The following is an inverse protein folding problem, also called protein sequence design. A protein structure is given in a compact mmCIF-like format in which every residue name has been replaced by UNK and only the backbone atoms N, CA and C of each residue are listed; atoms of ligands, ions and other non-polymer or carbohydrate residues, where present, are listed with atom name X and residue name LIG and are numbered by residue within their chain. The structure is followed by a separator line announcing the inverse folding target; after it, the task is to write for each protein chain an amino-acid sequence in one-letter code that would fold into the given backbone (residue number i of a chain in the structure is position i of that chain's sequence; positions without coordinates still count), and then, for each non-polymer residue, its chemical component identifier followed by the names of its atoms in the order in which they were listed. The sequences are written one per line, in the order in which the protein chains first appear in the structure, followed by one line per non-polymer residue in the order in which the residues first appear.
data_IF_848492568717
#
_entry.id   IF_848492568717
#
_cell.length_a   1.000
_cell.length_b   1.000
_cell.length_c   1.000
_cell.angle_alpha   90.00
_cell.angle_beta   90.00
_cell.angle_gamma   90.00
#
_symmetry.space_group_name_H-M   'P 1'
#
loop_
_entity.id
_entity.type
_entity.pdbx_description
1 polymer ?
#
# COMPACT_ATOMS: atom_id res chain seq x y z
N UNK A 1 -45.02 57.28 -35.00
CA UNK A 1 -45.91 56.24 -34.29
C UNK A 1 -46.11 55.75 -33.22
N UNK A 2 -46.45 56.14 -32.47
CA UNK A 2 -47.03 56.22 -30.83
C UNK A 2 -45.82 55.91 -29.66
N UNK A 3 -45.91 57.28 -28.87
CA UNK A 3 -46.06 57.11 -27.44
C UNK A 3 -45.31 56.93 -26.73
N UNK A 4 -44.85 58.14 -25.68
CA UNK A 4 -44.45 58.84 -24.88
C UNK A 4 -45.14 58.69 -23.51
N UNK A 5 -44.85 59.10 -22.12
CA UNK A 5 -44.40 59.96 -22.17
C UNK A 5 -43.45 60.07 -20.56
N UNK A 6 -42.52 60.79 -19.75
CA UNK A 6 -42.05 61.17 -19.07
C UNK A 6 -42.09 62.42 -18.60
N UNK A 7 -42.10 62.22 -16.73
CA UNK A 7 -41.92 63.31 -16.03
C UNK A 7 -43.03 64.42 -15.11
N UNK A 8 -43.24 64.13 -14.12
CA UNK A 8 -43.16 65.52 -13.09
C UNK A 8 -43.87 66.64 -13.41
N UNK A 9 -44.59 67.00 -12.31
CA UNK A 9 -44.65 68.20 -11.37
C UNK A 9 -45.56 68.28 -10.11
N UNK A 10 -45.46 69.33 -9.41
CA UNK A 10 -45.69 70.04 -8.34
C UNK A 10 -46.96 69.45 -7.68
N UNK A 11 -46.65 69.85 -5.90
CA UNK A 11 -47.27 70.80 -4.90
C UNK A 11 -48.78 71.67 -5.61
N UNK A 12 -49.59 71.36 -4.22
CA UNK A 12 -49.81 72.34 -3.51
C UNK A 12 -50.05 71.79 -2.29
N UNK A 13 -50.17 73.68 -1.26
CA UNK A 13 -50.31 73.67 -0.13
C UNK A 13 -51.57 73.15 0.90
N UNK A 14 -51.14 72.91 2.21
CA UNK A 14 -51.71 74.23 3.20
C UNK A 14 -51.92 73.23 4.42
N UNK A 15 -50.84 73.98 5.42
CA UNK A 15 -50.74 74.68 6.99
C UNK A 15 -51.66 73.97 7.56
N UNK A 16 -51.60 74.17 9.27
CA UNK A 16 -51.94 74.51 10.65
C UNK A 16 -51.88 73.49 11.53
N UNK A 17 -50.59 73.77 12.89
CA UNK A 17 -50.50 73.93 14.44
C UNK A 17 -51.75 72.91 14.82
N UNK A 18 -51.34 72.43 16.15
CA UNK A 18 -51.44 73.09 17.40
C UNK A 18 -51.70 71.47 18.67
N UNK A 19 -50.96 71.12 19.51
CA UNK A 19 -50.56 70.80 20.54
C UNK A 19 -51.91 70.23 21.29
N UNK A 20 -51.36 69.13 21.58
CA UNK A 20 -51.40 68.87 23.71
C UNK A 20 -50.47 67.28 23.98
N UNK A 21 -49.86 67.36 24.78
CA UNK A 21 -49.36 66.06 26.06
C UNK A 21 -50.66 65.36 26.76
N UNK A 22 -50.17 64.02 26.93
CA UNK A 22 -50.14 63.56 28.47
C UNK A 22 -51.18 62.63 28.57
N UNK A 23 -50.96 61.04 28.30
CA UNK A 23 -51.18 60.46 29.62
C UNK A 23 -52.56 59.77 29.98
N UNK A 24 -52.18 58.41 29.68
CA UNK A 24 -52.59 57.02 30.45
C UNK A 24 -53.13 55.36 29.89
N UNK A 25 -52.28 54.52 30.39
CA UNK A 25 -52.59 53.41 30.47
C UNK A 25 -53.06 52.40 29.70
N UNK A 26 -52.30 51.41 30.00
CA UNK A 26 -53.08 49.25 29.57
C UNK A 26 -52.99 49.04 27.91
N UNK A 27 -52.40 48.38 27.91
CA UNK A 27 -52.22 47.21 27.22
C UNK A 27 -50.61 46.16 26.96
N UNK A 28 -50.10 45.71 28.52
CA UNK A 28 -49.30 44.74 28.53
C UNK A 28 -49.50 43.69 29.05
N UNK A 29 -50.15 42.71 28.60
CA UNK A 29 -50.00 41.56 28.18
C UNK A 29 -50.26 40.42 26.73
N UNK A 30 -49.34 39.48 26.77
CA UNK A 30 -48.88 38.43 25.80
C UNK A 30 -47.85 38.62 24.50
N UNK A 31 -46.64 38.71 25.11
CA UNK A 31 -45.69 38.90 24.20
C UNK A 31 -44.27 38.43 24.56
N UNK A 32 -44.97 37.71 26.06
CA UNK A 32 -43.32 37.03 26.83
C UNK A 32 -43.50 35.73 26.99
N UNK A 33 -43.99 35.11 26.20
CA UNK A 33 -44.09 33.46 26.61
C UNK A 33 -43.60 32.25 25.09
N UNK A 34 -43.36 32.91 23.75
CA UNK A 34 -43.02 32.44 22.99
C UNK A 34 -41.38 32.99 22.08
N UNK A 35 -40.63 33.21 23.12
CA UNK A 35 -39.08 32.99 22.40
C UNK A 35 -38.55 32.60 23.64
N UNK A 36 -39.10 31.49 23.86
CA UNK A 36 -38.05 30.34 25.00
C UNK A 36 -38.10 29.31 25.04
N UNK A 37 -38.70 28.40 23.56
CA UNK A 37 -38.69 27.56 23.39
C UNK A 37 -38.37 27.46 21.28
N UNK A 38 -36.86 26.77 21.34
CA UNK A 38 -36.41 26.92 19.40
C UNK A 38 -35.03 27.63 19.48
N UNK A 39 -34.30 27.60 20.93
CA UNK A 39 -32.79 27.67 20.30
C UNK A 39 -32.32 26.24 21.49
N UNK A 40 -33.23 25.63 21.41
CA UNK A 40 -32.35 23.62 21.62
C UNK A 40 -31.53 23.55 20.32
N UNK A 41 -30.73 24.18 19.98
CA UNK A 41 -30.03 23.58 18.90
C UNK A 41 -29.65 22.27 19.81
N UNK A 42 -29.99 21.00 19.24
CA UNK A 42 -29.58 19.53 20.06
C UNK A 42 -28.17 19.67 18.36
N UNK A 43 -27.33 19.87 18.99
CA UNK A 43 -26.07 19.44 18.44
C UNK A 43 -26.23 17.86 18.56
N UNK A 44 -26.81 16.87 17.78
CA UNK A 44 -26.48 15.68 17.31
C UNK A 44 -25.36 15.56 17.57
N UNK A 45 -24.94 15.03 19.10
CA UNK A 45 -23.52 14.97 19.08
C UNK A 45 -23.06 13.81 18.62
N UNK A 46 -22.66 13.82 17.47
CA UNK A 46 -22.06 12.35 16.32
C UNK A 46 -21.28 11.21 18.15
N UNK A 47 -22.33 10.33 18.46
CA UNK A 47 -21.82 9.25 19.20
C UNK A 47 -20.55 8.69 19.24
N UNK A 48 -19.62 9.04 20.27
CA UNK A 48 -18.11 8.59 20.08
C UNK A 48 -18.45 6.84 20.65
N UNK A 49 -17.48 6.37 20.09
CA UNK A 49 -17.35 4.80 19.84
C UNK A 49 -16.20 4.32 20.93
N UNK A 50 -14.72 4.87 20.40
CA UNK A 50 -13.19 4.71 21.21
C UNK A 50 -12.67 6.11 20.68
N UNK A 51 -11.58 6.21 21.83
CA UNK A 51 -10.31 7.00 21.63
C UNK A 51 -9.28 5.58 21.10
N UNK A 52 -8.58 6.59 20.43
CA UNK A 52 -7.29 6.31 20.34
C UNK A 52 -6.13 6.89 20.44
N UNK A 53 -4.95 6.28 21.38
CA UNK A 53 -3.54 6.98 21.40
C UNK A 53 -2.56 6.22 20.74
N UNK A 54 -2.22 6.82 19.82
CA UNK A 54 -0.87 6.24 18.52
C UNK A 54 0.49 6.78 18.87
N UNK A 55 1.03 6.24 19.63
CA UNK A 55 2.61 6.37 20.26
C UNK A 55 3.86 5.83 19.14
N UNK A 56 4.70 6.93 19.24
CA UNK A 56 5.54 6.83 17.94
C UNK A 56 6.83 5.89 18.70
N UNK A 57 6.82 5.12 19.88
CA UNK A 57 7.60 4.62 20.61
C UNK A 57 9.05 5.46 19.97
N UNK A 58 10.18 4.24 19.73
CA UNK A 58 11.27 4.58 20.19
C UNK A 58 12.07 5.57 19.01
N UNK A 59 10.68 5.34 17.95
CA UNK A 59 11.79 6.09 16.54
C UNK A 59 11.09 7.41 16.18
N UNK A 60 11.58 8.27 15.55
CA UNK A 60 11.17 9.72 14.63
C UNK A 60 10.47 8.72 13.73
N UNK A 61 8.49 9.40 13.24
CA UNK A 61 8.46 8.38 12.33
C UNK A 61 7.79 10.14 11.14
N UNK A 62 7.49 9.46 9.97
CA UNK A 62 7.22 10.23 9.22
C UNK A 62 6.03 9.83 8.13
N UNK A 63 4.55 10.45 8.08
CA UNK A 63 3.77 10.06 7.17
C UNK A 63 3.52 8.60 6.66
N UNK A 64 2.98 7.93 8.22
CA UNK A 64 2.62 6.31 8.82
C UNK A 64 1.92 6.15 8.22
N UNK A 65 1.38 4.98 7.86
CA UNK A 65 0.65 4.16 7.98
C UNK A 65 -0.02 3.37 9.07
N UNK A 66 -1.55 4.09 9.75
CA UNK A 66 -1.61 2.70 11.21
C UNK A 66 -2.71 1.99 10.87
N UNK A 67 -3.05 0.98 11.81
CA UNK A 67 -3.93 -0.04 12.70
C UNK A 67 -4.32 -0.28 13.51
N UNK A 68 -5.39 -0.52 13.57
CA UNK A 68 -5.69 -0.79 15.01
C UNK A 68 -7.38 -1.58 14.91
N UNK A 69 -7.94 -2.28 16.23
CA UNK A 69 -8.61 -3.67 15.87
C UNK A 69 -9.41 -2.70 17.36
N UNK A 70 -10.82 -2.43 16.61
CA UNK A 70 -12.02 -2.15 17.91
C UNK A 70 -12.89 -3.28 18.04
N UNK A 71 -12.75 -3.47 18.78
CA UNK A 71 -13.45 -4.94 19.93
C UNK A 71 -14.91 -4.41 19.66
N UNK A 72 -15.83 -5.30 19.58
CA UNK A 72 -17.24 -5.27 19.86
C UNK A 72 -18.11 -3.98 18.77
N UNK A 73 -17.54 -3.53 17.76
CA UNK A 73 -17.99 -2.55 17.15
C UNK A 73 -19.06 -3.11 15.64
N UNK A 74 -19.07 -4.48 15.59
CA UNK A 74 -19.89 -5.26 14.50
C UNK A 74 -21.40 -4.50 14.64
N UNK A 75 -21.73 -4.05 16.09
CA UNK A 75 -23.07 -3.36 16.19
C UNK A 75 -22.94 -2.06 15.34
N UNK A 76 -22.05 -1.58 14.67
CA UNK A 76 -21.51 -0.13 14.28
C UNK A 76 -21.36 -0.30 12.31
N UNK A 77 -21.51 -1.47 11.70
CA UNK A 77 -21.05 -1.99 10.47
C UNK A 77 -22.28 -1.03 9.46
N UNK A 78 -23.68 -0.94 9.85
CA UNK A 78 -24.32 0.00 8.63
C UNK A 78 -24.24 1.77 9.28
N UNK A 79 -23.24 2.44 10.35
CA UNK A 79 -23.52 3.36 10.61
C UNK A 79 -21.97 3.93 9.77
N UNK A 80 -22.17 5.33 9.63
CA UNK A 80 -21.09 5.94 9.04
C UNK A 80 -20.47 6.13 9.89
N UNK A 81 -19.02 5.38 9.64
CA UNK A 81 -18.15 6.12 10.65
C UNK A 81 -17.01 7.36 10.08
N UNK A 82 -16.45 7.97 11.42
CA UNK A 82 -15.14 9.06 11.06
C UNK A 82 -14.28 9.02 12.35
N UNK A 83 -13.34 9.06 11.62
CA UNK A 83 -12.41 8.98 12.79
C UNK A 83 -11.92 10.86 12.77
N UNK A 84 -11.65 11.28 13.69
CA UNK A 84 -10.66 12.47 13.65
C UNK A 84 -9.44 12.51 15.04
N UNK A 85 -8.67 13.34 13.90
CA UNK A 85 -7.43 13.69 14.68
C UNK A 85 -7.75 14.66 16.01
N UNK A 86 -6.83 14.84 17.21
CA UNK A 86 -7.28 15.49 18.25
C UNK A 86 -6.09 16.63 18.24
N UNK A 87 -6.34 17.82 18.13
CA UNK A 87 -5.14 19.25 18.07
C UNK A 87 -5.71 19.99 19.13
N UNK A 88 -5.76 19.90 20.17
CA UNK A 88 -6.24 21.15 21.16
C UNK A 88 -7.52 20.89 21.25
N UNK A 89 -8.01 21.65 20.81
CA UNK A 89 -9.75 21.77 21.42
C UNK A 89 -10.34 21.82 19.76
N UNK A 90 -9.24 21.10 18.87
CA UNK A 90 -10.06 20.99 17.32
C UNK A 90 -9.94 19.78 17.37
N UNK A 91 -11.03 19.26 16.25
CA UNK A 91 -11.42 17.86 15.64
C UNK A 91 -10.87 17.97 14.04
N UNK A 92 -10.05 17.29 13.71
CA UNK A 92 -9.98 17.57 12.40
C UNK A 92 -10.19 15.96 11.73
N UNK A 93 -11.06 16.03 10.80
CA UNK A 93 -11.71 14.53 10.13
C UNK A 93 -10.12 13.80 9.08
N UNK A 94 -10.29 12.66 9.42
CA UNK A 94 -8.87 11.99 8.82
C UNK A 94 -9.42 11.18 7.65
N UNK A 95 -8.88 10.96 6.97
CA UNK A 95 -9.14 9.88 5.76
C UNK A 95 -8.41 8.68 6.28
N UNK A 96 -10.15 7.86 6.72
CA UNK A 96 -9.92 6.57 7.20
C UNK A 96 -10.54 5.38 6.37
N UNK A 97 -10.14 4.04 6.27
CA UNK A 97 -10.43 3.10 6.12
C UNK A 97 -11.08 1.92 7.11
N UNK A 98 -12.48 1.28 6.88
CA UNK A 98 -12.96 0.65 7.83
C UNK A 98 -13.26 -1.37 7.12
N UNK A 99 -12.80 -1.66 7.76
CA UNK A 99 -13.02 -3.30 7.25
C UNK A 99 -13.81 -3.80 8.83
N UNK A 100 -14.53 -4.78 8.11
CA UNK A 100 -15.75 -5.44 9.15
C UNK A 100 -15.40 -6.97 8.57
N UNK A 101 -14.79 -7.63 9.45
CA UNK A 101 -14.66 -9.19 9.83
C UNK A 101 -15.25 -9.37 11.46
N UNK A 102 -14.48 -10.36 11.90
CA UNK A 102 -14.96 -10.62 13.26
C UNK A 102 -14.80 -9.65 14.21
N UNK A 103 -13.95 -8.53 14.00
CA UNK A 103 -14.05 -6.96 14.51
C UNK A 103 -14.14 -5.76 13.48
N UNK A 104 -13.96 -4.63 13.68
CA UNK A 104 -13.73 -3.76 13.07
C UNK A 104 -12.02 -3.17 13.39
N UNK A 105 -11.53 -3.62 12.10
CA UNK A 105 -10.17 -3.34 11.50
C UNK A 105 -10.65 -0.97 10.96
N UNK A 106 -9.64 -0.41 11.43
CA UNK A 106 -9.27 0.90 10.99
C UNK A 106 -8.29 0.79 10.62
N UNK A 107 -7.98 1.49 9.40
CA UNK A 107 -7.00 2.08 8.94
C UNK A 107 -6.73 3.65 8.59
N UNK A 108 -5.64 4.49 8.83
CA UNK A 108 -6.05 5.78 8.29
C UNK A 108 -4.12 6.28 8.45
N UNK A 109 -3.84 7.48 7.57
CA UNK A 109 -2.68 7.31 7.75
C UNK A 109 -2.24 8.66 8.48
N UNK A 110 -1.25 8.82 9.08
CA UNK A 110 -0.74 10.37 10.17
C UNK A 110 0.36 11.03 9.53
N UNK A 111 -0.38 12.08 9.16
CA UNK A 111 0.38 12.82 8.24
C UNK A 111 1.76 14.13 9.13
N UNK A 112 2.52 14.09 8.29
CA UNK A 112 3.92 14.84 9.10
C UNK A 112 4.80 14.35 10.31
N UNK A 113 5.69 14.81 10.55
CA UNK A 113 6.45 14.41 11.58
C UNK A 113 5.80 14.05 12.69
N UNK A 114 6.03 12.87 13.87
CA UNK A 114 5.96 12.34 14.94
C UNK A 114 7.13 12.06 15.52
N UNK A 115 7.95 12.88 16.63
CA UNK A 115 8.86 12.39 17.08
C UNK A 115 8.70 11.56 17.57
N UNK A 116 10.39 10.87 18.00
CA UNK A 116 9.83 9.68 19.29
C UNK A 116 8.96 10.00 20.52
N UNK A 117 8.74 9.10 21.34
CA UNK A 117 7.86 9.37 22.33
C UNK A 117 6.53 10.02 22.05
N UNK A 118 6.80 11.04 21.11
CA UNK A 118 5.20 11.51 21.04
C UNK A 118 4.30 10.80 20.85
N UNK A 119 3.00 11.14 21.40
CA UNK A 119 1.13 10.46 21.22
C UNK A 119 0.74 11.83 20.57
N UNK A 120 -0.06 10.99 19.49
CA UNK A 120 -0.81 11.94 19.22
C UNK A 120 -2.33 10.90 18.88
N UNK A 121 -3.45 11.74 19.12
CA UNK A 121 -4.83 11.33 20.21
C UNK A 121 -6.31 11.38 18.90
N UNK A 122 -6.68 10.29 18.91
CA UNK A 122 -7.58 9.87 17.75
C UNK A 122 -9.21 9.95 18.40
N UNK A 123 -10.25 10.02 17.89
CA UNK A 123 -11.72 9.25 18.75
C UNK A 123 -12.64 9.18 17.46
N UNK A 124 -12.60 7.95 17.15
CA UNK A 124 -13.80 7.27 16.64
C UNK A 124 -14.99 8.17 16.71
N UNK A 125 -16.32 8.27 15.93
CA UNK A 125 -17.29 8.55 16.24
C UNK A 125 -18.41 8.01 14.53
N UNK A 126 -20.07 7.64 15.42
CA UNK A 126 -21.01 7.80 14.38
C UNK A 126 -21.32 9.27 13.85
N UNK A 127 -21.07 9.47 12.38
CA UNK A 127 -21.52 10.65 11.96
C UNK A 127 -23.08 10.45 11.38
N UNK A 128 -23.82 11.16 11.49
CA UNK A 128 -25.35 11.54 10.77
C UNK A 128 -25.10 12.23 9.28
N UNK A 129 -24.21 13.11 9.05
CA UNK A 129 -23.50 13.67 7.81
C UNK A 129 -23.15 12.70 6.78
N UNK A 130 -23.65 12.63 5.45
CA UNK A 130 -22.98 12.10 4.12
C UNK A 130 -21.62 12.95 4.62
N UNK A 131 -20.67 11.83 4.22
CA UNK A 131 -19.58 12.06 3.95
C UNK A 131 -18.65 11.93 2.53
N UNK A 132 -18.27 13.40 1.98
CA UNK A 132 -18.11 13.36 0.73
C UNK A 132 -16.60 12.76 0.39
N UNK A 133 -16.83 11.18 0.36
CA UNK A 133 -15.91 10.14 0.68
C UNK A 133 -15.30 10.26 -0.75
N UNK A 134 -14.48 10.76 -1.01
CA UNK A 134 -13.65 10.95 -2.53
C UNK A 134 -12.75 9.76 -2.79
N UNK A 135 -13.54 8.77 -3.35
CA UNK A 135 -12.60 7.58 -4.16
C UNK A 135 -11.34 7.60 -4.51
N UNK A 136 -10.43 8.03 -4.38
CA UNK A 136 -9.00 8.58 -5.45
C UNK A 136 -7.95 6.97 -5.15
N UNK A 137 -8.30 5.95 -4.68
CA UNK A 137 -7.71 4.79 -5.10
C UNK A 137 -8.42 3.69 -5.51
N UNK A 138 -7.70 3.75 -6.59
CA UNK A 138 -8.89 2.63 -7.43
C UNK A 138 -7.76 1.72 -8.21
N UNK A 139 -8.33 0.46 -8.28
CA UNK A 139 -7.95 -1.07 -8.96
C UNK A 139 -8.48 -0.67 -10.34
N UNK A 140 -8.14 -0.75 -11.33
CA UNK A 140 -8.54 -1.29 -13.04
C UNK A 140 -7.94 -2.53 -13.33
N UNK A 141 -9.54 -3.50 -13.63
CA UNK A 141 -9.29 -4.35 -13.97
C UNK A 141 -9.09 -4.13 -15.74
N UNK A 142 -8.17 -5.05 -16.46
CA UNK A 142 -7.97 -5.12 -17.51
C UNK A 142 -8.24 -6.83 -17.76
N UNK A 143 -8.29 -7.24 -19.53
CA UNK A 143 -8.36 -8.36 -20.05
C UNK A 143 -6.97 -9.51 -19.12
N UNK A 144 -5.89 -8.52 -18.97
CA UNK A 144 -4.64 -9.32 -18.97
C UNK A 144 -4.08 -9.01 -17.51
N UNK A 145 -4.39 -7.77 -16.75
CA UNK A 145 -3.40 -7.09 -15.91
C UNK A 145 -4.92 -6.48 -14.51
N UNK A 146 -4.16 -5.97 -13.26
CA UNK A 146 -5.06 -4.90 -12.52
C UNK A 146 -3.58 -3.95 -12.51
N UNK A 147 -4.47 -3.01 -12.69
CA UNK A 147 -3.34 -1.39 -12.17
C UNK A 147 -3.94 -1.00 -10.94
N UNK A 148 -3.52 -0.76 -10.43
CA UNK A 148 -3.14 -0.13 -8.74
C UNK A 148 -2.34 1.43 -8.85
N UNK A 149 -3.32 2.11 -8.56
CA UNK A 149 -3.71 3.62 -8.56
C UNK A 149 -3.11 4.57 -7.39
N UNK A 150 -2.11 5.58 -7.15
CA UNK A 150 -1.91 6.34 -6.19
C UNK A 150 -2.59 7.76 -6.81
N UNK A 151 -3.62 8.26 -6.24
CA UNK A 151 -4.59 9.31 -6.82
C UNK A 151 -4.97 8.80 -8.26
N UNK A 152 -4.61 9.57 -9.12
CA UNK A 152 -4.50 9.09 -10.54
C UNK A 152 -3.32 8.44 -11.12
N UNK A 153 -2.53 8.22 -11.05
CA UNK A 153 -1.11 8.47 -10.99
C UNK A 153 -0.74 6.55 -11.02
N UNK A 154 -0.38 5.35 -11.84
CA UNK A 154 -0.59 3.93 -11.96
C UNK A 154 1.24 3.87 -10.92
N UNK A 155 0.52 2.86 -10.22
CA UNK A 155 1.72 2.93 -9.68
C UNK A 155 2.86 1.28 -9.23
N UNK A 156 1.76 0.14 -9.86
CA UNK A 156 1.98 -1.08 -10.46
C UNK A 156 1.06 -1.43 -11.43
N UNK A 157 1.49 -2.45 -11.95
CA UNK A 157 0.43 -3.60 -12.84
C UNK A 157 1.09 -4.79 -12.34
N UNK A 158 0.06 -5.48 -12.01
CA UNK A 158 0.15 -6.68 -11.87
C UNK A 158 -0.86 -7.77 -12.88
N UNK A 159 0.15 -8.97 -12.98
CA UNK A 159 -0.06 -9.30 -14.68
C UNK A 159 -0.82 -10.61 -14.28
N UNK A 160 -1.93 -10.91 -14.54
CA UNK A 160 -2.49 -12.36 -14.50
C UNK A 160 -2.76 -13.10 -15.38
N UNK A 161 -2.50 -12.21 -16.67
CA UNK A 161 -2.15 -13.22 -18.56
C UNK A 161 -0.89 -13.51 -18.16
N UNK A 162 -0.97 -14.69 -19.41
CA UNK A 162 0.72 -15.34 -19.26
C UNK A 162 1.46 -13.77 -20.26
N UNK A 163 2.38 -13.34 -19.42
CA UNK A 163 3.24 -12.84 -20.33
C UNK A 163 3.67 -12.91 -22.13
N UNK A 164 3.62 -11.94 -23.10
CA UNK A 164 3.58 -12.81 -24.25
C UNK A 164 5.22 -12.70 -24.28
N UNK A 165 5.36 -13.71 -25.70
CA UNK A 165 6.43 -14.02 -25.84
C UNK A 165 6.92 -13.43 -27.31
N UNK A 166 8.59 -13.17 -28.34
CA UNK A 166 8.77 -12.88 -29.09
C UNK A 166 8.90 -14.21 -29.82
N UNK A 167 8.98 -14.15 -31.12
CA UNK A 167 8.90 -15.31 -31.96
C UNK A 167 9.81 -16.06 -32.03
N UNK A 168 10.14 -17.21 -32.13
CA UNK A 168 11.20 -18.03 -31.47
C UNK A 168 11.82 -18.59 -30.27
N UNK A 169 11.27 -17.48 -28.72
CA UNK A 169 11.26 -17.93 -27.95
C UNK A 169 10.50 -19.32 -27.27
N UNK A 170 10.32 -20.07 -26.59
CA UNK A 170 10.06 -21.57 -26.33
C UNK A 170 8.77 -21.05 -25.44
N UNK A 171 8.07 -21.46 -25.51
CA UNK A 171 6.26 -21.20 -24.58
C UNK A 171 6.49 -21.11 -23.05
N UNK A 172 7.05 -22.62 -22.99
CA UNK A 172 7.85 -22.40 -21.56
C UNK A 172 8.44 -21.05 -20.84
N UNK A 173 8.66 -20.58 -21.48
CA UNK A 173 9.13 -19.03 -21.04
C UNK A 173 8.22 -18.05 -20.59
N UNK A 174 6.93 -18.08 -21.13
CA UNK A 174 5.68 -17.29 -20.57
C UNK A 174 5.14 -17.86 -19.44
N UNK A 175 4.81 -17.11 -18.36
CA UNK A 175 4.02 -17.10 -16.51
C UNK A 175 3.13 -15.87 -16.87
N UNK A 176 2.27 -15.99 -15.89
CA UNK A 176 1.84 -14.97 -14.87
C UNK A 176 1.94 -14.80 -13.40
N UNK A 177 0.73 -14.05 -13.54
CA UNK A 177 1.70 -13.85 -11.32
C UNK A 177 2.71 -12.83 -11.21
N UNK A 178 3.18 -11.55 -11.69
CA UNK A 178 4.17 -10.89 -11.50
C UNK A 178 3.51 -9.22 -11.51
N UNK A 179 4.50 -8.49 -11.33
CA UNK A 179 4.58 -7.06 -11.27
C UNK A 179 5.38 -6.23 -12.03
N UNK A 180 5.03 -5.91 -13.12
CA UNK A 180 5.12 -5.20 -14.43
C UNK A 180 4.86 -4.41 -14.58
N UNK A 181 4.54 -3.19 -15.42
CA UNK A 181 5.76 -2.10 -14.81
C UNK A 181 5.53 -1.88 -13.51
N UNK A 182 6.20 -1.68 -12.38
CA UNK A 182 6.33 -0.97 -11.73
C UNK A 182 6.78 0.68 -11.63
N UNK A 183 5.96 1.34 -11.18
CA UNK A 183 6.18 3.00 -11.32
C UNK A 183 6.61 3.82 -10.22
N UNK A 184 8.10 4.32 -10.23
CA UNK A 184 8.03 5.85 -9.78
C UNK A 184 6.90 6.79 -9.13
N UNK A 185 6.28 7.56 -8.55
CA UNK A 185 6.11 7.95 -8.54
C UNK A 185 5.67 9.98 -9.83
N UNK A 186 7.02 9.87 -10.47
CA UNK A 186 7.17 10.43 -12.05
C UNK A 186 6.73 9.80 -12.94
N UNK A 187 6.43 8.59 -13.26
CA UNK A 187 5.73 7.81 -14.11
C UNK A 187 7.27 6.88 -14.70
N UNK A 188 8.19 6.64 -14.02
CA UNK A 188 9.28 6.14 -14.47
C UNK A 188 9.14 4.63 -14.33
N UNK A 189 9.27 3.59 -15.34
CA UNK A 189 9.21 2.63 -15.43
C UNK A 189 10.64 1.64 -14.38
N UNK A 190 10.47 1.28 -13.59
CA UNK A 190 11.48 0.82 -12.62
C UNK A 190 11.93 -0.58 -12.71
N UNK A 191 11.33 -1.91 -13.13
CA UNK A 191 11.73 -3.01 -13.67
C UNK A 191 11.32 -3.39 -15.19
N UNK A 192 11.99 -4.52 -15.53
CA UNK A 192 12.15 -5.19 -16.67
C UNK A 192 11.91 -6.43 -16.77
N UNK A 193 10.97 -7.15 -17.90
CA UNK A 193 11.29 -8.56 -17.47
C UNK A 193 11.05 -9.00 -19.23
N UNK A 194 11.61 -10.37 -19.00
CA UNK A 194 11.97 -10.79 -20.35
C UNK A 194 13.37 -10.31 -20.96
N UNK A 195 14.60 -9.93 -20.53
CA UNK A 195 15.21 -9.40 -21.15
C UNK A 195 16.53 -10.28 -21.79
N UNK A 196 17.30 -10.22 -23.23
CA UNK A 196 17.63 -11.26 -23.79
C UNK A 196 17.82 -12.39 -23.04
N UNK A 197 19.15 -11.78 -22.47
CA UNK A 197 20.03 -12.42 -20.98
C UNK A 197 19.51 -13.13 -20.66
N UNK A 198 18.18 -13.09 -19.76
CA UNK A 198 17.88 -13.95 -18.88
C UNK A 198 16.14 -14.15 -19.18
N UNK A 199 15.52 -14.63 -20.52
CA UNK A 199 14.55 -14.22 -20.83
C UNK A 199 13.54 -15.07 -19.68
N UNK A 200 13.74 -15.89 -18.40
CA UNK A 200 12.52 -15.98 -17.30
C UNK A 200 12.63 -15.25 -16.16
N UNK A 201 12.95 -13.43 -16.47
CA UNK A 201 12.71 -12.95 -15.13
C UNK A 201 11.63 -11.85 -15.95
N UNK A 202 11.24 -11.34 -14.18
CA UNK A 202 9.48 -11.01 -14.54
C UNK A 202 9.36 -9.54 -13.68
N UNK A 203 10.11 -9.00 -13.48
CA UNK A 203 10.32 -7.27 -12.94
C UNK A 203 10.08 -7.56 -11.63
N UNK A 204 8.59 -8.11 -10.55
CA UNK A 204 8.70 -8.75 -8.83
C UNK A 204 8.37 -10.04 -9.06
N UNK A 205 8.81 -11.03 -8.79
CA UNK A 205 8.05 -12.13 -8.79
C UNK A 205 9.16 -13.14 -7.37
N UNK A 206 8.58 -14.20 -7.06
CA UNK A 206 9.29 -15.13 -6.50
C UNK A 206 9.66 -15.97 -7.34
N UNK A 207 10.94 -16.68 -7.03
CA UNK A 207 11.95 -17.05 -8.19
C UNK A 207 12.29 -18.79 -7.46
N UNK A 208 11.22 -19.41 -6.70
CA UNK A 208 11.66 -20.83 -5.85
C UNK A 208 12.25 -22.04 -7.11
N UNK A 209 13.83 -22.38 -6.94
CA UNK A 209 14.65 -22.80 -7.90
C UNK A 209 14.83 -24.16 -6.72
N UNK A 210 15.91 -24.57 -5.95
CA UNK A 210 16.43 -25.92 -5.01
C UNK A 210 15.40 -25.92 -4.44
N UNK A 211 14.37 -27.35 -4.86
CA UNK A 211 13.50 -27.68 -4.22
C UNK A 211 13.27 -28.93 -4.68
N UNK A 212 12.84 -29.88 -2.97
CA UNK A 212 12.60 -31.67 -3.54
C UNK A 212 10.94 -31.92 -3.20
N UNK A 213 10.54 -32.28 -3.77
CA UNK A 213 9.11 -32.47 -3.53
C UNK A 213 8.68 -33.95 -4.39
N UNK A 214 8.21 -34.19 -3.08
CA UNK A 214 8.30 -35.94 -2.84
C UNK A 214 9.73 -36.08 -3.09
N UNK A 215 9.97 -37.40 -4.04
CA UNK A 215 11.27 -37.48 -3.94
C UNK A 215 11.94 -37.11 -5.65
N UNK A 216 11.59 -36.07 -6.29
CA UNK A 216 12.11 -35.42 -7.36
C UNK A 216 12.62 -34.14 -7.05
N UNK A 217 13.36 -33.52 -7.54
CA UNK A 217 13.90 -32.17 -7.75
C UNK A 217 12.86 -31.30 -8.48
N UNK A 218 12.65 -30.15 -8.33
CA UNK A 218 11.59 -29.56 -9.20
C UNK A 218 12.29 -28.08 -9.06
N UNK A 219 12.51 -27.06 -9.89
CA UNK A 219 12.85 -26.03 -10.53
C UNK A 219 11.22 -25.47 -10.59
N UNK A 220 10.74 -24.41 -10.04
CA UNK A 220 9.81 -23.72 -10.28
C UNK A 220 10.07 -22.71 -10.98
N UNK A 221 10.87 -22.24 -11.69
CA UNK A 221 11.29 -21.07 -12.07
C UNK A 221 12.19 -20.85 -13.67
N UNK A 222 13.52 -21.71 -13.14
CA UNK A 222 13.62 -21.78 -14.70
C UNK A 222 12.91 -22.75 -15.71
N UNK A 223 11.77 -21.75 -16.53
CA UNK A 223 10.80 -22.94 -16.29
C UNK A 223 11.32 -23.68 -18.00
N UNK A 224 12.27 -23.31 -18.18
CA UNK A 224 13.52 -23.91 -19.75
C UNK A 224 13.43 -25.15 -19.73
N UNK A 225 13.29 -25.79 -17.98
CA UNK A 225 13.86 -26.80 -17.82
C UNK A 225 12.34 -27.87 -17.29
N UNK A 226 11.43 -27.29 -17.51
CA UNK A 226 10.06 -28.32 -17.61
C UNK A 226 10.04 -29.13 -16.24
N UNK A 227 10.68 -28.29 -15.32
CA UNK A 227 10.61 -29.43 -14.07
C UNK A 227 9.21 -29.00 -13.23
N UNK A 228 9.04 -27.53 -12.97
CA UNK A 228 8.07 -26.75 -12.34
C UNK A 228 7.42 -25.43 -13.09
N UNK A 229 6.54 -25.21 -12.86
CA UNK A 229 5.91 -23.98 -13.35
C UNK A 229 4.86 -22.97 -12.24
N UNK A 230 4.82 -21.70 -12.24
CA UNK A 230 3.98 -21.20 -11.34
C UNK A 230 2.71 -20.54 -11.94
N UNK A 231 1.73 -20.54 -11.82
CA UNK A 231 0.54 -20.14 -12.68
C UNK A 231 -0.32 -19.44 -11.60
N UNK A 232 -0.73 -17.98 -12.25
CA UNK A 232 -1.86 -17.28 -11.76
C UNK A 232 -3.30 -18.43 -11.73
N UNK A 233 -3.92 -18.31 -10.49
CA UNK A 233 -5.11 -19.40 -10.40
C UNK A 233 -6.56 -18.87 -9.87
N UNK A 234 -6.38 -17.22 -9.55
CA UNK A 234 -7.14 -16.74 -9.31
C UNK A 234 -7.18 -15.21 -8.48
N UNK A 235 -8.05 -14.27 -8.75
CA UNK A 235 -8.02 -13.29 -7.59
C UNK A 235 -8.99 -13.42 -6.56
N UNK A 236 -8.48 -13.09 -5.10
CA UNK A 236 -9.75 -14.06 -3.96
C UNK A 236 -9.93 -12.55 -3.56
N UNK A 237 -9.28 -11.40 -3.84
CA UNK A 237 -10.20 -10.07 -3.60
C UNK A 237 -9.09 -9.16 -3.85
N UNK A 238 -9.97 -7.80 -4.53
CA UNK A 238 -9.76 -6.57 -4.64
C UNK A 238 -10.43 -5.30 -3.60
N UNK A 239 -9.77 -5.12 -3.33
CA UNK A 239 -10.29 -3.85 -1.83
C UNK A 239 -9.71 -2.34 -2.09
N UNK A 240 -10.66 -1.81 -2.23
CA UNK A 240 -10.46 -0.29 -2.93
C UNK A 240 -10.65 0.78 -1.29
N UNK A 241 -10.04 1.91 -1.27
CA UNK A 241 -10.23 2.94 -0.16
C UNK A 241 -9.59 4.00 -0.01
N UNK A 242 -9.83 4.88 0.94
CA UNK A 242 -9.44 6.03 1.05
C UNK A 242 -7.91 6.00 1.20
N UNK A 243 -7.26 5.08 2.19
CA UNK A 243 -6.11 5.46 2.35
C UNK A 243 -5.21 4.11 1.39
N UNK A 244 -5.74 2.56 1.31
CA UNK A 244 -5.29 2.13 0.61
C UNK A 244 -6.00 1.13 -0.06
N UNK A 245 -5.69 0.46 -1.48
CA UNK A 245 -5.95 -0.41 -1.90
C UNK A 245 -5.55 -1.84 -2.00
N UNK A 246 -5.80 -3.19 -2.00
CA UNK A 246 -5.29 -4.19 -2.27
C UNK A 246 -5.69 -5.50 -3.17
N UNK A 247 -4.51 -6.18 -4.26
CA UNK A 247 -4.81 -7.27 -4.86
C UNK A 247 -4.90 -8.18 -3.77
N UNK A 248 -5.73 -9.40 -3.93
CA UNK A 248 -5.17 -10.80 -3.36
C UNK A 248 -5.30 -11.76 -4.33
N UNK A 249 -4.45 -12.41 -4.63
CA UNK A 249 -4.42 -13.60 -5.88
C UNK A 249 -3.57 -14.85 -4.65
N UNK A 250 -4.40 -15.90 -5.89
CA UNK A 250 -4.52 -17.16 -5.48
C UNK A 250 -2.91 -18.07 -6.44
N UNK A 251 -1.70 -18.15 -6.32
CA UNK A 251 -1.07 -18.85 -7.15
C UNK A 251 -0.45 -20.59 -7.22
N UNK A 252 -0.05 -20.67 -7.79
CA UNK A 252 0.08 -22.57 -8.30
C UNK A 252 1.28 -22.99 -8.29
N UNK A 253 1.94 -23.21 -6.96
CA UNK A 253 3.44 -23.58 -7.48
C UNK A 253 3.23 -25.25 -8.26
N UNK A 254 3.12 -25.24 -9.67
CA UNK A 254 2.94 -27.61 -9.84
C UNK A 254 4.55 -27.46 -10.38
N UNK A 255 4.44 -29.05 -9.80
CA UNK A 255 5.43 -29.63 -10.57
C UNK A 255 4.92 -30.85 -11.63
N UNK A 256 5.59 -30.95 -12.40
CA UNK A 256 5.76 -31.68 -13.72
C UNK A 256 6.14 -33.41 -13.43
N UNK A 257 4.93 -34.47 -13.12
CA UNK A 257 5.63 -35.83 -12.71
C UNK A 257 6.06 -36.50 -13.98
N UNK A 258 6.86 -37.40 -14.21
CA UNK A 258 7.19 -38.45 -15.36
C UNK A 258 6.13 -38.67 -15.97
N UNK A 259 4.77 -38.73 -16.04
CA UNK A 259 4.04 -39.06 -17.19
C UNK A 259 3.13 -37.50 -17.56
N UNK A 260 3.89 -36.61 -16.92
CA UNK A 260 3.77 -34.72 -17.84
C UNK A 260 2.51 -34.62 -17.08
N UNK A 261 1.84 -34.91 -15.80
CA UNK A 261 1.10 -34.41 -15.41
C UNK A 261 1.28 -33.47 -14.39
N UNK A 262 0.50 -32.13 -14.40
CA UNK A 262 0.79 -30.86 -13.10
C UNK A 262 0.15 -31.33 -11.52
N UNK A 263 1.50 -31.56 -10.98
CA UNK A 263 0.59 -31.75 -9.14
C UNK A 263 1.20 -30.38 -8.78
N UNK A 264 0.65 -29.83 -8.12
CA UNK A 264 0.88 -28.78 -6.75
C UNK A 264 1.29 -29.09 -5.93
N UNK A 265 2.53 -28.69 -5.93
CA UNK A 265 3.30 -29.05 -4.73
C UNK A 265 3.19 -27.52 -2.88
N UNK A 266 2.73 -26.60 -4.07
CA UNK A 266 2.50 -25.20 -2.97
C UNK A 266 1.64 -23.82 -3.72
N UNK A 267 0.89 -23.38 -2.76
CA UNK A 267 -0.17 -22.41 -3.10
C UNK A 267 0.40 -21.44 -2.69
N UNK A 268 0.58 -20.23 -3.30
CA UNK A 268 0.71 -18.98 -2.65
C UNK A 268 -0.17 -18.35 -3.16
N UNK A 269 -0.16 -17.44 -1.57
CA UNK A 269 -1.63 -16.40 -1.63
C UNK A 269 -0.63 -15.00 -1.37
N UNK A 270 -0.87 -14.65 -2.34
CA UNK A 270 0.11 -13.17 -2.54
C UNK A 270 -0.83 -11.98 -2.75
N UNK A 271 -0.73 -11.09 -1.54
CA UNK A 271 -1.35 -9.67 -1.73
C UNK A 271 -0.67 -8.55 -1.90
N UNK A 272 -0.93 -7.85 -2.45
CA UNK A 272 -0.07 -6.65 -2.76
C UNK A 272 -1.11 -5.57 -2.51
N UNK A 273 -0.67 -4.51 -1.38
CA UNK A 273 -1.44 -3.47 -1.27
C UNK A 273 -0.65 -2.35 -1.11
N UNK A 274 -1.18 -1.42 -1.92
CA UNK A 274 -0.58 0.21 -2.29
C UNK A 274 -0.97 1.11 -1.31
N UNK A 275 -0.63 2.28 -0.98
CA UNK A 275 -1.19 3.70 0.05
C UNK A 275 -1.46 4.50 -0.65
N UNK A 276 -2.13 5.15 -0.34
CA UNK A 276 -2.60 6.67 -0.77
C UNK A 276 -1.80 7.71 0.27
N UNK A 277 -0.10 8.42 -0.96
CA UNK A 277 0.68 8.67 0.05
C UNK A 277 1.51 9.83 -0.72
N UNK A 278 1.75 10.96 -0.37
CA UNK A 278 2.37 11.95 -0.55
C UNK A 278 2.86 11.96 -2.19
N UNK A 279 3.51 13.09 -3.25
CA UNK A 279 3.11 13.12 -4.48
C UNK A 279 4.83 12.20 -4.61
N UNK A 280 5.44 12.47 -4.00
CA UNK A 280 7.07 11.54 -4.31
C UNK A 280 7.21 10.34 -3.80
N UNK A 281 6.23 9.80 -3.11
CA UNK A 281 6.65 8.50 -3.03
C UNK A 281 5.51 7.48 -3.49
N UNK A 282 5.59 6.04 -3.43
CA UNK A 282 4.66 5.49 -3.80
C UNK A 282 5.28 3.97 -2.74
N UNK A 283 4.13 3.97 -2.01
CA UNK A 283 4.37 2.50 -0.79
C UNK A 283 3.50 1.43 -1.37
N UNK A 284 4.21 0.26 -1.19
CA UNK A 284 3.80 -1.17 -1.99
C UNK A 284 4.51 -2.35 -0.72
N UNK A 285 3.21 -2.72 -0.24
CA UNK A 285 3.45 -4.29 0.42
C UNK A 285 3.22 -4.97 -0.10
N UNK A 286 3.85 -6.36 -0.26
CA UNK A 286 3.96 -7.57 -0.70
C UNK A 286 4.11 -8.69 0.04
N UNK A 287 3.18 -9.19 0.54
CA UNK A 287 3.07 -10.26 1.23
C UNK A 287 2.76 -12.00 0.68
N UNK A 288 3.36 -12.64 0.34
CA UNK A 288 3.40 -14.43 0.22
C UNK A 288 3.12 -14.75 1.38
N UNK A 289 1.99 -15.53 1.10
CA UNK A 289 1.69 -16.71 1.93
C UNK A 289 1.55 -17.97 1.77
N UNK A 290 2.68 -19.20 1.96
CA UNK A 290 2.25 -19.95 1.21
C UNK A 290 2.02 -21.22 2.25
N UNK A 291 1.09 -22.33 1.12
CA UNK A 291 0.42 -24.00 2.07
C UNK A 291 0.45 -24.59 1.54
N UNK A 292 1.67 -25.84 1.69
CA UNK A 292 1.65 -26.92 1.49
C UNK A 292 0.28 -27.60 1.74
N UNK A 293 -0.12 -28.21 0.34
CA UNK A 293 -1.47 -28.76 0.37
C UNK A 293 -0.96 -30.60 0.45
N UNK A 294 -0.07 -30.63 -0.02
CA UNK A 294 0.59 -31.83 -0.39
C UNK A 294 0.83 -32.54 1.17
N UNK A 295 0.56 -33.96 1.46
CA UNK A 295 1.61 -34.72 2.83
C UNK A 295 2.96 -34.33 2.50
N UNK A 296 3.70 -34.73 1.37
CA UNK A 296 4.80 -34.53 1.43
C UNK A 296 5.27 -33.62 1.69
N UNK A 297 4.85 -32.11 1.87
CA UNK A 297 5.46 -31.01 2.26
C UNK A 297 6.45 -30.90 0.68
N UNK A 298 7.14 -29.11 1.05
CA UNK A 298 7.94 -29.02 -0.39
C UNK A 298 9.32 -28.65 0.76
N UNK A 299 10.80 -29.00 0.41
CA UNK A 299 11.99 -29.24 0.78
C UNK A 299 12.37 -28.07 -0.05
N UNK A 300 12.77 -27.06 0.62
CA UNK A 300 13.90 -25.93 0.11
C UNK A 300 14.97 -26.34 0.44
N UNK A 301 16.13 -26.44 -0.71
CA UNK A 301 17.79 -26.84 -0.26
C UNK A 301 18.54 -25.44 -0.10
N UNK A 302 19.46 -25.62 0.83
CA UNK A 302 20.70 -24.50 0.85
C UNK A 302 21.34 -24.22 -0.63
N UNK A 303 20.66 -22.54 -1.38
CA UNK A 303 21.12 -22.52 -2.60
C UNK A 303 20.86 -21.11 -2.67
N UNK A 304 21.99 -20.28 -3.62
CA UNK A 304 22.33 -19.26 -4.07
C UNK A 304 21.65 -18.17 -4.18
N UNK A 305 20.15 -18.61 -4.44
CA UNK A 305 19.21 -17.58 -4.51
C UNK A 305 17.42 -18.69 -5.11
N UNK A 306 16.97 -18.01 -4.40
CA UNK A 306 15.14 -18.25 -3.99
C UNK A 306 14.73 -17.24 -3.88
N UNK A 307 13.31 -17.28 -3.55
CA UNK A 307 12.06 -16.35 -2.90
C UNK A 307 12.04 -14.78 -4.09
N UNK A 308 11.79 -13.77 -3.17
CA UNK A 308 11.59 -12.91 -3.68
C UNK A 308 12.41 -11.74 -4.39
N UNK A 309 12.39 -11.71 -5.65
CA UNK A 309 13.27 -10.53 -6.84
C UNK A 309 12.62 -9.70 -7.23
N UNK A 310 13.89 -8.75 -7.50
CA UNK A 310 13.92 -7.41 -8.24
C UNK A 310 14.75 -7.36 -9.83
N UNK A 311 13.42 -7.51 -10.59
CA UNK A 311 14.70 -6.82 -11.78
C UNK A 311 14.78 -5.50 -12.45
N UNK A 312 16.00 -5.11 -12.38
CA UNK A 312 15.70 -3.30 -12.46
C UNK A 312 15.84 -2.88 -13.93
N UNK A 313 15.24 -1.93 -14.08
CA UNK A 313 14.82 -1.47 -15.33
C UNK A 313 16.34 -1.53 -16.41
N UNK A 314 16.02 -1.53 -17.98
CA UNK A 314 16.89 -2.21 -18.88
C UNK A 314 17.86 -1.21 -18.84
N UNK A 315 17.59 0.24 -18.16
CA UNK A 315 18.71 1.20 -18.47
C UNK A 315 19.66 1.34 -17.49
N UNK A 316 19.39 0.02 -16.14
CA UNK A 316 19.79 0.46 -14.97
C UNK A 316 21.10 -0.41 -14.86
N UNK A 317 22.31 0.08 -14.55
CA UNK A 317 23.69 -0.49 -14.39
C UNK A 317 24.52 0.38 -13.10
N UNK A 318 26.23 -0.11 -13.22
CA UNK A 318 26.41 0.51 -12.20
C UNK A 318 26.90 1.87 -12.75
N UNK A 319 26.75 2.56 -13.65
CA UNK A 319 26.96 3.78 -13.79
C UNK A 319 25.67 4.72 -13.96
N UNK A 320 23.91 4.09 -14.17
CA UNK A 320 23.21 4.68 -13.98
C UNK A 320 22.30 4.54 -12.61
N UNK A 321 22.47 3.76 -11.83
CA UNK A 321 22.46 3.95 -10.71
C UNK A 321 23.15 3.36 -9.27
N UNK A 322 23.22 3.31 -8.19
CA UNK A 322 23.78 3.50 -6.89
C UNK A 322 23.20 2.51 -6.41
N UNK A 323 23.55 1.69 -5.57
CA UNK A 323 22.88 0.91 -4.66
C UNK A 323 23.45 0.54 -3.52
N UNK A 324 22.77 0.89 -2.45
CA UNK A 324 23.60 0.60 -0.82
C UNK A 324 22.69 -0.09 -0.10
N UNK A 325 23.25 -1.53 0.68
CA UNK A 325 22.42 -1.96 1.40
C UNK A 325 22.50 -1.87 3.29
N UNK A 326 21.46 -1.72 3.59
CA UNK A 326 21.55 -1.85 5.51
C UNK A 326 22.73 -1.85 5.91
N UNK A 327 24.01 -3.03 5.63
CA UNK A 327 25.42 -3.45 6.18
C UNK A 327 26.35 -2.29 5.30
N UNK A 328 25.59 -1.37 4.84
CA UNK A 328 27.16 -0.41 3.88
C UNK A 328 27.73 -1.30 2.74
N UNK A 329 26.97 -2.34 2.14
CA UNK A 329 27.15 -2.36 0.72
C UNK A 329 26.69 -2.10 -0.12
N UNK A 330 27.76 -2.15 -1.28
CA UNK A 330 27.19 -1.41 -2.92
C UNK A 330 27.16 -2.67 -3.70
N UNK A 331 26.86 -2.42 -5.01
CA UNK A 331 26.81 -3.12 -5.91
C UNK A 331 27.74 -4.42 -6.39
N UNK A 332 29.07 -3.81 -5.77
CA UNK A 332 29.94 -5.08 -5.92
C UNK A 332 30.37 -6.12 -5.19
N UNK A 333 29.77 -5.61 -3.64
CA UNK A 333 30.04 -6.19 -2.40
C UNK A 333 28.96 -6.28 -1.37
N UNK A 334 27.67 -7.08 -2.38
CA UNK A 334 26.31 -7.10 -1.91
C UNK A 334 25.86 -8.44 -1.92
N UNK A 335 26.63 -9.26 -2.89
CA UNK A 335 26.27 -10.87 -3.04
C UNK A 335 26.47 -11.73 -2.39
N UNK A 336 25.59 -12.32 -1.49
CA UNK A 336 25.93 -13.02 0.00
C UNK A 336 25.81 -12.85 1.22
N UNK A 337 25.73 -11.11 0.92
CA UNK A 337 25.91 -10.46 2.56
C UNK A 337 24.12 -10.66 2.47
N UNK A 338 23.83 -10.17 4.19
CA UNK A 338 22.51 -10.33 5.02
C UNK A 338 22.40 -8.42 4.40
N UNK A 339 20.96 -8.70 4.54
CA UNK A 339 20.68 -6.93 4.78
C UNK A 339 18.73 -7.23 4.89
N UNK A 340 18.75 -6.24 6.04
CA UNK A 340 17.19 -5.34 6.17
C UNK A 340 16.74 -4.75 5.41
N UNK A 341 17.28 -3.95 4.09
CA UNK A 341 16.76 -3.11 2.88
C UNK A 341 17.89 -3.28 2.07
N UNK A 342 17.56 -3.26 0.92
CA UNK A 342 18.32 -2.59 -0.61
C UNK A 342 18.22 -1.30 -1.18
N UNK A 343 18.59 -0.32 -1.02
CA UNK A 343 18.39 0.96 -1.80
C UNK A 343 19.42 1.12 -3.55
N UNK A 344 18.04 1.38 -3.87
CA UNK A 344 18.71 1.77 -5.62
C UNK A 344 18.32 2.84 -5.59
N UNK A 345 19.17 3.86 -6.45
CA UNK A 345 19.28 5.53 -6.29
C UNK A 345 19.51 5.21 -8.38
N UNK A 346 18.41 6.08 -9.25
CA UNK A 346 19.21 6.41 -10.44
C UNK A 346 19.92 7.75 -10.40
N UNK A 347 21.17 7.27 -11.11
CA UNK A 347 21.71 9.16 -11.31
C UNK A 347 21.62 10.20 -12.27
N UNK A 348 22.21 11.14 -12.43
CA UNK A 348 21.57 12.76 -13.34
C UNK A 348 20.28 13.40 -12.38
N UNK A 349 19.97 13.81 -13.50
CA UNK A 349 19.80 15.52 -13.11
C UNK A 349 17.92 15.31 -12.41
N UNK A 350 17.23 14.29 -13.36
CA UNK A 350 15.69 13.74 -12.32
C UNK A 350 15.90 12.22 -11.86
N UNK A 351 16.38 12.06 -10.83
CA UNK A 351 16.45 10.44 -10.62
C UNK A 351 14.90 9.91 -10.05
N UNK A 352 14.95 8.94 -10.03
CA UNK A 352 14.01 7.86 -9.44
C UNK A 352 14.29 7.08 -8.49
N UNK A 353 14.33 6.04 -7.71
CA UNK A 353 14.77 5.24 -6.99
C UNK A 353 13.55 3.80 -6.91
N UNK A 354 14.15 3.28 -6.27
CA UNK A 354 13.38 1.86 -5.02
C UNK A 354 14.29 1.72 -4.03
N UNK A 355 13.51 1.75 -3.18
CA UNK A 355 13.84 0.65 -1.59
C UNK A 355 13.22 -0.56 -1.20
N UNK A 356 13.68 -1.83 -1.22
CA UNK A 356 13.06 -3.22 -0.67
C UNK A 356 13.65 -3.39 0.61
N UNK A 357 12.27 -3.72 1.29
CA UNK A 357 12.26 -3.77 3.01
C UNK A 357 11.99 -5.50 3.29
N UNK A 358 12.98 -6.28 3.50
CA UNK A 358 12.65 -7.44 3.92
C UNK A 358 12.35 -7.20 5.79
N UNK A 359 11.23 -7.96 6.47
CA UNK A 359 10.30 -7.87 7.44
C UNK A 359 11.31 -8.70 8.72
N UNK A 360 11.42 -8.40 9.43
CA UNK A 360 12.19 -9.32 10.90
C UNK A 360 11.61 -10.34 11.17
N UNK A 361 10.70 -10.45 10.69
CA UNK A 361 9.55 -12.16 10.48
C UNK A 361 9.40 -13.16 9.46
N UNK A 362 10.27 -12.87 8.62
CA UNK A 362 10.46 -13.63 7.23
C UNK A 362 11.55 -14.23 8.14
N UNK A 363 11.36 -15.91 7.17
CA UNK A 363 12.78 -17.14 7.70
C UNK A 363 13.96 -16.45 7.00
N UNK A 364 14.95 -16.66 7.70
CA UNK A 364 16.05 -16.60 7.90
C UNK A 364 16.20 -14.76 7.75
N UNK A 365 15.45 -13.71 8.18
CA UNK A 365 15.79 -12.44 9.00
C UNK A 365 17.28 -11.69 9.46
N UNK A 366 17.81 -11.13 8.86
CA UNK A 366 18.35 -10.15 8.12
C UNK A 366 18.34 -10.95 6.87
N UNK A 367 17.51 -10.86 5.56
CA UNK A 367 17.97 -12.25 4.31
C UNK A 367 19.20 -12.74 3.87
N UNK A 368 19.75 -13.15 3.64
CA UNK A 368 21.06 -12.99 2.68
C UNK A 368 20.50 -12.31 1.15
N UNK A 369 21.54 -11.62 0.59
CA UNK A 369 20.98 -11.03 -1.26
C UNK A 369 21.93 -12.07 -1.59
N UNK A 370 20.45 -12.35 -2.79
CA UNK A 370 21.50 -12.50 -4.12
C UNK A 370 21.73 -10.73 -4.73
N UNK A 371 22.53 -10.42 -5.45
CA UNK A 371 23.16 -9.86 -5.96
C UNK A 371 23.93 -9.27 -7.38
N UNK A 372 23.90 -9.04 -8.51
CA UNK A 372 24.97 -8.59 -9.85
C UNK A 372 25.61 -7.49 -9.52
N UNK A 373 26.79 -7.82 -9.43
CA UNK A 373 28.17 -6.87 -9.30
C UNK A 373 27.96 -6.40 -10.41
N UNK A 374 28.85 -4.80 -10.76
CA UNK A 374 28.60 -4.13 -11.85
C UNK A 374 29.16 -3.90 -12.90
N UNK A 375 30.08 -5.80 -12.97
CA UNK A 375 30.36 -6.47 -14.29
C UNK A 375 29.43 -7.52 -15.33
N UNK A 376 28.41 -7.85 -13.94
CA UNK A 376 27.68 -9.65 -14.57
C UNK A 376 26.63 -8.47 -15.79
N UNK A 377 26.25 -9.09 -16.91
CA UNK A 377 25.56 -8.94 -17.96
C UNK A 377 26.38 -8.24 -18.86
N UNK A 378 28.23 -8.17 -19.05
CA UNK A 378 28.58 -7.33 -19.42
C UNK A 378 28.37 -5.64 -19.33
N UNK A 379 28.06 -5.51 -18.14
CA UNK A 379 27.83 -4.10 -17.04
C UNK A 379 26.49 -3.45 -17.87
N UNK A 380 25.52 -4.10 -18.57
CA UNK A 380 24.31 -3.89 -19.25
C UNK A 380 23.05 -4.45 -18.44
N UNK A 381 22.01 -3.60 -18.15
CA UNK A 381 20.72 -3.86 -17.58
C UNK A 381 21.13 -5.28 -16.34
N UNK A 382 21.93 -4.71 -15.65
CA UNK A 382 22.34 -5.30 -14.42
C UNK A 382 22.55 -5.48 -12.69
N UNK A 383 21.28 -4.56 -12.84
CA UNK A 383 20.47 -4.35 -11.48
C UNK A 383 19.41 -5.70 -11.41
N UNK A 384 20.19 -7.15 -10.51
CA UNK A 384 18.82 -7.81 -9.88
C UNK A 384 18.85 -7.38 -8.44
N UNK A 385 18.14 -8.22 -7.41
CA UNK A 385 18.14 -7.74 -6.49
C UNK A 385 17.54 -9.20 -5.38
N UNK A 386 17.65 -10.12 -5.38
CA UNK A 386 17.04 -10.99 -4.51
C UNK A 386 16.97 -11.35 -3.14
N UNK A 387 16.07 -11.48 -2.32
CA UNK A 387 16.42 -11.77 -0.94
C UNK A 387 15.75 -13.49 -0.65
N UNK A 388 17.31 -13.69 -1.03
CA UNK A 388 16.98 -15.28 -0.61
C UNK A 388 17.15 -15.88 0.39
N UNK A 389 16.15 -16.57 1.31
CA UNK A 389 16.16 -16.60 2.72
C UNK A 389 16.47 -18.33 2.80
N UNK A 390 16.82 -18.85 1.21
CA UNK A 390 17.68 -19.93 1.57
C UNK A 390 19.13 -20.06 0.98
N UNK A 391 19.75 -19.00 1.27
CA UNK A 391 20.90 -19.12 0.12
C UNK A 391 22.08 -19.44 1.02
N UNK A 392 21.97 -19.82 2.81
CA UNK A 392 22.60 -20.69 3.87
C UNK A 392 21.94 -21.31 4.64
N UNK A 393 21.05 -21.60 4.31
CA UNK A 393 19.96 -22.29 5.22
C UNK A 393 18.62 -23.08 4.35
N UNK A 394 18.95 -24.36 4.58
CA UNK A 394 17.42 -24.81 4.36
C UNK A 394 16.06 -24.58 4.49
N UNK A 395 15.34 -25.15 3.97
CA UNK A 395 13.56 -24.28 4.95
C UNK A 395 12.82 -25.98 4.48
N UNK A 396 12.14 -26.75 5.39
CA UNK A 396 11.52 -27.34 5.23
C UNK A 396 10.06 -26.49 5.05
N UNK A 397 8.88 -27.26 3.75
CA UNK A 397 7.49 -26.05 4.30
C UNK A 397 6.85 -27.55 4.72
N UNK A 398 6.08 -27.54 5.67
CA UNK A 398 5.67 -28.80 6.03
C UNK A 398 4.04 -29.01 5.88
N UNK A 399 3.06 -30.04 5.31
CA UNK A 399 1.62 -30.32 5.25
C UNK A 399 0.75 -29.43 6.51
N UNK A 400 0.01 -28.68 5.95
CA UNK A 400 -1.07 -28.05 6.53
C UNK A 400 -0.36 -27.06 7.39
N UNK A 401 0.66 -26.08 7.07
CA UNK A 401 1.61 -25.49 7.61
C UNK A 401 1.49 -23.99 6.66
N UNK A 402 1.27 -23.10 6.92
CA UNK A 402 1.36 -21.65 6.70
C UNK A 402 2.58 -21.16 6.42
N UNK A 403 3.94 -20.25 5.76
CA UNK A 403 4.65 -19.33 5.63
C UNK A 403 4.95 -18.76 4.98
N UNK A 404 5.30 -17.69 5.47
CA UNK A 404 4.79 -15.78 5.44
C UNK A 404 6.08 -15.14 4.96
N UNK A 405 6.23 -14.47 3.66
CA UNK A 405 7.07 -13.64 3.61
C UNK A 405 6.64 -12.15 3.35
N UNK A 406 7.01 -11.68 3.72
CA UNK A 406 6.55 -10.01 3.80
C UNK A 406 7.36 -8.67 3.36
N UNK A 407 7.16 -8.03 2.60
CA UNK A 407 8.00 -6.54 2.37
C UNK A 407 7.59 -5.78 2.17
N UNK A 408 7.94 -4.59 1.98
CA UNK A 408 7.71 -3.38 1.76
C UNK A 408 8.62 -2.80 0.59
N UNK A 409 8.04 -1.96 -0.59
CA UNK A 409 8.87 -1.17 -1.26
C UNK A 409 8.09 -0.04 -1.35
N UNK A 410 9.54 0.49 -1.41
CA UNK A 410 8.92 2.23 -1.54
C UNK A 410 9.66 2.67 -3.04
N UNK A 411 9.36 3.25 -3.77
CA UNK A 411 9.30 3.61 -5.05
C UNK A 411 9.45 5.41 -4.84
N UNK A 412 10.55 5.93 -5.38
CA UNK A 412 10.49 7.57 -4.86
C UNK A 412 10.94 8.55 -6.07
N UNK A 413 10.63 9.80 -6.28
CA UNK A 413 11.64 10.89 -7.01
C UNK A 413 12.46 11.37 -6.38
N UNK A 414 13.52 11.79 -7.04
CA UNK A 414 14.76 12.52 -6.11
C UNK A 414 15.75 11.23 -5.30
N UNK A 415 16.70 11.79 -4.56
CA UNK A 415 17.72 10.45 -4.06
C UNK A 415 17.75 9.79 -3.16
N UNK A 416 17.47 9.26 -2.13
CA UNK A 416 17.30 8.63 -0.91
C UNK A 416 18.49 8.49 -0.47
N UNK A 417 18.75 8.50 1.00
CA UNK A 417 19.76 8.45 1.69
C UNK A 417 20.01 7.08 2.21
N UNK A 418 20.92 6.65 3.58
CA UNK A 418 20.67 5.91 4.06
C UNK A 418 19.81 6.32 5.31
N UNK A 419 19.76 7.29 5.71
CA UNK A 419 19.19 7.87 7.06
C UNK A 419 16.84 7.55 6.27
N UNK A 420 17.34 7.77 5.32
CA UNK A 420 15.92 7.91 4.92
C UNK A 420 15.42 6.27 4.77
N UNK A 421 16.37 5.50 4.53
CA UNK A 421 16.12 4.02 4.49
C UNK A 421 15.70 3.11 5.32
N UNK A 422 16.75 3.66 6.57
CA UNK A 422 16.40 3.23 7.55
C UNK A 422 15.31 3.75 8.74
N UNK A 423 14.91 4.96 8.22
CA UNK A 423 13.65 5.36 9.10
C UNK A 423 12.38 4.54 8.47
N UNK A 424 12.66 4.63 7.03
CA UNK A 424 11.50 3.57 6.58
C UNK A 424 11.46 2.49 6.75
N UNK A 425 12.85 1.87 6.99
CA UNK A 425 12.23 0.66 7.38
C UNK A 425 11.75 0.35 9.10
N UNK A 426 12.39 1.08 10.10
CA UNK A 426 11.99 0.91 11.33
C UNK A 426 10.63 1.08 11.40
N UNK A 427 10.11 1.78 10.59
CA UNK A 427 8.47 1.98 10.28
C UNK A 427 8.10 0.81 10.19
N UNK A 428 8.45 -0.02 9.06
CA UNK A 428 7.85 -1.31 8.55
C UNK A 428 7.86 -2.43 9.36
N UNK A 429 8.98 -2.31 10.46
CA UNK A 429 10.27 -3.30 11.05
C UNK A 429 8.99 -3.58 12.84
N UNK A 430 8.86 -2.23 12.79
CA UNK A 430 7.92 -1.60 14.39
C UNK A 430 6.94 -0.47 14.16
N UNK A 431 5.83 -1.00 13.52
CA UNK A 431 4.48 -0.22 13.18
C UNK A 431 4.74 0.19 14.95
N UNK A 432 3.75 1.73 14.80
CA UNK A 432 3.00 2.18 16.04
C UNK A 432 2.33 1.46 16.93
N UNK A 433 2.10 1.41 18.21
CA UNK A 433 1.49 0.88 19.04
C UNK A 433 0.23 2.10 19.29
N UNK A 434 -1.03 1.43 18.33
CA UNK A 434 -2.23 2.03 18.98
C UNK A 434 -2.96 1.21 20.36
N UNK A 435 -3.35 2.35 21.01
CA UNK A 435 -4.07 2.11 22.49
C UNK A 435 -5.27 2.30 22.08
N UNK A 436 -6.12 0.99 22.36
CA UNK A 436 -8.14 1.41 22.32
C UNK A 436 -8.45 2.16 23.70
N UNK A 437 -9.47 3.03 23.56
CA UNK A 437 -9.89 3.60 24.77
C UNK A 437 -11.38 3.80 24.58
N UNK A 438 -11.56 2.65 25.01
CA UNK A 438 -13.15 2.20 25.15
C UNK A 438 -14.01 3.40 25.80
N UNK A 439 -14.95 4.18 25.39
CA UNK A 439 -15.66 4.84 26.06
C UNK A 439 -16.92 4.32 27.12
#
# INVERSE_FOLDING_TARGET
MKFAFANYNNCKDTTIYRNCNHLKYKRMNYILSIIALFSLNISIMAQSIAKLEVKAGDFDRQNIVVNAIIDNALHHKDKNLILYEIKGNQKIEVASQFTFSDHLQIHWRIDGLMKKGETRRYELRISTAETNRRNHANIRKTDDSYILFNDFRPVLHYNHAKAPLAGGIDASFSRSGYIHPLFSPSGKVLTNIQPPDHIHHYGLWNAWTSTVFRDSSVDFWNLGQRQGHVNYAGTISATQGEVYQALKTLHLHAAIDSLGNNITALNETLEVKTYQTAENINIIDYTSSFYCDDESGLYLEEYRYGGFVFRGNETWNGRTVVMLTSEGKDQDNSDGERARWCLVNETGENPSGILIMSHPLNFNHPEPLRTWNSNANRGRSNIFVNFSPIRNSDWTMNYGENYTLRYRIITFNGRWTQHNAERAWQDFAHPPVVKVIYQ
#
